data_IF_205842340760
#
_entry.id   IF_205842340760
#
_cell.length_a   1.000
_cell.length_b   1.000
_cell.length_c   1.000
_cell.angle_alpha   90.00
_cell.angle_beta   90.00
_cell.angle_gamma   90.00
#
_symmetry.space_group_name_H-M   'P 1'
#
loop_
_entity.id
_entity.type
_entity.pdbx_description
1 polymer ?
#
# COMPACT_ATOMS: atom_id res chain seq x y z
N UNK A 1 -24.89 4.42 -42.79
CA UNK A 1 -23.75 4.91 -42.35
C UNK A 1 -22.41 4.21 -41.83
N UNK A 2 -21.37 4.01 -42.22
CA UNK A 2 -20.34 3.31 -41.61
C UNK A 2 -19.81 4.11 -40.50
N UNK A 3 -20.36 3.67 -39.32
CA UNK A 3 -19.25 4.65 -37.80
C UNK A 3 -17.87 5.09 -38.33
N UNK A 4 -17.36 6.17 -38.14
CA UNK A 4 -16.21 6.52 -37.98
C UNK A 4 -15.32 5.69 -37.02
N UNK A 5 -14.39 4.98 -37.30
CA UNK A 5 -13.29 4.67 -36.32
C UNK A 5 -13.07 5.38 -35.47
N UNK A 6 -13.32 4.70 -34.22
CA UNK A 6 -12.25 5.58 -32.89
C UNK A 6 -10.88 5.77 -33.59
N UNK A 7 -10.30 6.72 -33.20
CA UNK A 7 -8.92 6.62 -33.59
C UNK A 7 -8.30 6.99 -32.01
N UNK A 8 -7.21 6.04 -31.98
CA UNK A 8 -6.63 5.54 -30.68
C UNK A 8 -4.96 5.44 -31.24
N UNK A 9 -4.65 6.23 -30.13
CA UNK A 9 -2.76 6.19 -30.05
C UNK A 9 -2.20 6.48 -28.72
N UNK A 10 -1.22 5.13 -28.47
CA UNK A 10 -0.74 5.08 -27.37
C UNK A 10 0.81 6.00 -27.28
N UNK A 11 0.44 6.66 -26.57
CA UNK A 11 1.73 7.79 -25.90
C UNK A 11 2.52 7.29 -24.97
N UNK A 12 3.90 7.30 -24.94
CA UNK A 12 4.78 6.99 -23.73
C UNK A 12 4.83 8.23 -22.82
N UNK A 13 4.31 7.88 -21.53
CA UNK A 13 3.98 8.82 -20.36
C UNK A 13 4.84 8.54 -19.12
N UNK A 14 5.17 9.36 -18.43
CA UNK A 14 6.42 9.10 -17.15
C UNK A 14 6.47 10.52 -16.24
N UNK A 15 7.09 10.86 -15.20
CA UNK A 15 7.35 12.41 -14.26
C UNK A 15 8.52 13.11 -14.63
N UNK A 16 8.82 12.53 -15.93
CA UNK A 16 9.72 13.35 -16.40
C UNK A 16 9.70 13.37 -17.80
N UNK A 17 10.28 14.23 -18.83
CA UNK A 17 10.06 14.08 -20.33
C UNK A 17 10.45 12.67 -20.72
N UNK A 18 9.51 12.14 -21.50
CA UNK A 18 10.12 10.45 -21.85
C UNK A 18 10.85 10.64 -23.11
N UNK A 19 10.58 11.41 -24.06
CA UNK A 19 11.37 11.57 -25.07
C UNK A 19 12.40 12.78 -24.86
N UNK A 20 13.30 13.12 -24.91
CA UNK A 20 14.29 14.46 -25.35
C UNK A 20 13.61 15.28 -26.83
N UNK A 21 13.83 16.40 -26.82
CA UNK A 21 13.21 16.68 -27.88
C UNK A 21 11.92 17.00 -28.86
N UNK A 22 11.07 15.71 -28.06
CA UNK A 22 9.55 15.36 -28.39
C UNK A 22 8.71 16.93 -28.19
N UNK A 23 7.54 17.11 -29.00
CA UNK A 23 6.55 17.67 -28.69
C UNK A 23 5.68 16.93 -27.35
N UNK A 24 5.31 17.87 -26.43
CA UNK A 24 4.96 16.83 -25.10
C UNK A 24 3.70 17.54 -24.47
N UNK A 25 2.74 16.61 -24.19
CA UNK A 25 1.62 17.06 -23.38
C UNK A 25 1.96 17.10 -22.37
N UNK A 26 1.93 18.46 -21.13
CA UNK A 26 2.23 18.63 -19.84
C UNK A 26 0.52 18.32 -19.24
N UNK A 27 0.77 17.00 -18.79
CA UNK A 27 -0.40 16.69 -17.67
C UNK A 27 -0.42 16.78 -16.23
N UNK A 28 0.31 17.68 -15.90
CA UNK A 28 1.18 18.27 -14.23
C UNK A 28 -0.30 18.56 -13.51
N UNK A 29 -0.40 17.65 -12.54
CA UNK A 29 -1.37 18.61 -11.61
C UNK A 29 -1.07 19.27 -10.64
N UNK A 30 -1.16 20.63 -11.24
CA UNK A 30 -0.62 21.42 -10.67
C UNK A 30 -0.46 22.17 -8.94
N UNK A 31 -2.30 21.99 -8.67
CA UNK A 31 -2.96 21.96 -7.63
C UNK A 31 -1.59 21.37 -6.08
N UNK A 32 -1.14 20.14 -6.80
CA UNK A 32 -0.58 19.51 -5.75
C UNK A 32 1.22 19.18 -6.70
N UNK A 33 1.35 19.78 -7.38
CA UNK A 33 2.82 19.98 -7.88
C UNK A 33 3.37 18.43 -8.47
N UNK A 34 2.42 17.74 -8.99
CA UNK A 34 2.67 16.01 -9.21
C UNK A 34 2.82 15.76 -10.54
N UNK A 35 3.99 16.11 -11.38
CA UNK A 35 4.32 15.87 -12.86
C UNK A 35 3.84 14.62 -13.52
N UNK A 36 3.44 14.99 -14.43
CA UNK A 36 3.19 13.88 -15.07
C UNK A 36 3.27 14.46 -16.94
N UNK A 37 4.12 13.75 -17.86
CA UNK A 37 4.45 14.49 -18.94
C UNK A 37 4.30 13.13 -20.10
N UNK A 38 3.14 13.05 -20.98
CA UNK A 38 3.09 12.45 -22.43
C UNK A 38 4.01 12.87 -23.84
N UNK A 39 4.60 12.42 -24.24
CA UNK A 39 4.72 12.42 -25.76
C UNK A 39 3.44 12.95 -26.64
N UNK A 40 3.58 13.91 -27.16
CA UNK A 40 1.98 14.51 -27.71
C UNK A 40 1.71 13.49 -29.00
N UNK A 41 0.23 13.33 -29.21
CA UNK A 41 -0.31 12.20 -30.14
C UNK A 41 0.53 12.55 -31.71
N UNK A 42 0.67 11.57 -32.49
CA UNK A 42 1.43 11.96 -34.07
C UNK A 42 0.35 12.02 -34.72
N UNK A 43 -0.61 11.89 -34.50
CA UNK A 43 -2.00 11.88 -35.66
C UNK A 43 -2.36 12.77 -35.17
N UNK A 44 -3.16 13.68 -36.06
CA UNK A 44 -3.49 15.26 -36.02
C UNK A 44 -5.08 15.15 -35.80
N UNK A 45 -5.46 13.87 -35.29
CA UNK A 45 -7.21 13.78 -35.20
C UNK A 45 -6.98 13.70 -33.55
N UNK A 46 -5.85 13.59 -33.06
CA UNK A 46 -6.24 13.55 -31.43
C UNK A 46 -5.45 14.83 -31.01
N UNK A 47 -5.24 15.21 -29.74
CA UNK A 47 -4.89 16.42 -29.17
C UNK A 47 -4.43 15.79 -27.54
N UNK A 48 -3.88 16.66 -26.68
CA UNK A 48 -3.41 16.39 -25.56
C UNK A 48 -4.91 16.79 -24.22
N UNK A 49 -5.80 17.27 -24.97
CA UNK A 49 -6.93 16.81 -23.96
C UNK A 49 -7.60 15.57 -24.36
N UNK A 50 -7.56 14.74 -25.15
CA UNK A 50 -8.15 13.52 -25.51
C UNK A 50 -6.82 12.36 -24.74
N UNK A 51 -6.35 12.46 -23.83
CA UNK A 51 -5.80 11.78 -22.83
C UNK A 51 -6.85 11.34 -22.23
N UNK A 52 -7.68 9.90 -22.27
CA UNK A 52 -8.45 9.18 -21.35
C UNK A 52 -8.22 8.28 -20.86
N UNK A 53 -7.28 7.56 -20.99
CA UNK A 53 -6.50 5.99 -20.76
C UNK A 53 -5.19 6.04 -20.01
N UNK A 54 -4.54 5.41 -19.26
CA UNK A 54 -3.32 4.93 -18.83
C UNK A 54 -2.91 3.44 -18.68
N UNK A 55 -2.22 2.90 -18.51
CA UNK A 55 -1.60 1.44 -18.39
C UNK A 55 0.05 1.67 -18.04
N UNK A 56 0.43 0.72 -17.26
CA UNK A 56 1.66 0.49 -16.71
C UNK A 56 2.21 -0.49 -17.91
N UNK A 57 3.35 -0.08 -18.82
CA UNK A 57 4.11 -0.25 -19.89
C UNK A 57 5.17 -1.81 -19.27
N UNK A 58 4.44 -2.61 -19.70
CA UNK A 58 5.24 -3.98 -19.15
C UNK A 58 6.45 -4.42 -20.10
N UNK A 59 6.27 -3.60 -21.41
CA UNK A 59 8.32 -3.31 -21.83
C UNK A 59 8.87 -2.93 -21.52
N UNK A 60 8.75 -1.47 -21.05
CA UNK A 60 9.56 -0.64 -20.01
C UNK A 60 9.70 -0.57 -18.66
N UNK A 61 8.61 -1.48 -18.24
CA UNK A 61 8.99 -1.70 -16.48
C UNK A 61 10.32 -3.05 -15.96
N UNK A 62 10.25 -3.53 -17.01
CA UNK A 62 11.35 -4.77 -16.62
C UNK A 62 12.68 -4.81 -17.78
N UNK A 63 11.81 -4.77 -19.37
CA UNK A 63 12.84 -5.51 -20.05
C UNK A 63 13.73 -4.82 -20.24
N UNK A 64 14.37 -3.03 -20.31
CA UNK A 64 15.11 -2.02 -20.84
C UNK A 64 15.90 -2.05 -19.36
N UNK A 65 15.48 -2.15 -18.48
CA UNK A 65 16.74 -3.08 -17.43
C UNK A 65 17.57 -3.91 -17.40
N UNK A 66 17.14 -5.16 -18.40
CA UNK A 66 17.71 -6.27 -18.37
C UNK A 66 18.85 -5.95 -19.27
N UNK A 67 18.56 -5.54 -20.43
CA UNK A 67 19.58 -5.45 -21.56
C UNK A 67 20.40 -4.62 -21.67
N UNK A 68 20.19 -3.33 -20.71
CA UNK A 68 20.96 -2.22 -21.08
C UNK A 68 21.84 -1.84 -19.77
N UNK A 69 21.78 -2.31 -18.96
CA UNK A 69 22.76 -2.08 -17.52
C UNK A 69 23.61 -3.22 -16.55
N UNK A 70 23.51 -4.46 -17.27
CA UNK A 70 24.47 -5.45 -16.67
C UNK A 70 24.75 -6.26 -17.18
N UNK A 71 26.31 -6.31 -17.19
CA UNK A 71 26.62 -7.81 -17.62
C UNK A 71 26.10 -9.38 -17.24
N UNK A 72 26.89 -10.18 -17.86
CA UNK A 72 26.55 -11.67 -17.58
C UNK A 72 27.08 -11.95 -16.15
N UNK A 73 28.39 -11.15 -15.59
CA UNK A 73 28.58 -11.45 -14.14
C UNK A 73 27.82 -10.91 -13.35
N UNK A 74 27.36 -9.78 -13.40
CA UNK A 74 26.69 -8.93 -12.58
C UNK A 74 25.25 -9.57 -12.83
N UNK A 75 24.39 -9.97 -13.59
CA UNK A 75 23.24 -10.84 -13.24
C UNK A 75 23.56 -12.12 -12.68
N UNK A 76 24.64 -12.50 -12.72
CA UNK A 76 25.16 -13.64 -11.97
C UNK A 76 25.28 -13.57 -10.15
N UNK A 77 25.56 -12.15 -9.96
CA UNK A 77 25.13 -11.58 -8.52
C UNK A 77 24.08 -12.17 -8.11
N UNK A 78 22.76 -11.42 -8.99
CA UNK A 78 21.26 -12.31 -8.69
C UNK A 78 20.91 -13.29 -8.12
N UNK A 79 21.70 -14.02 -8.86
CA UNK A 79 21.11 -15.55 -8.80
C UNK A 79 21.19 -16.39 -7.41
N UNK A 80 21.88 -15.35 -6.09
CA UNK A 80 21.97 -15.92 -4.81
C UNK A 80 21.20 -14.82 -3.94
N UNK A 81 19.98 -14.88 -3.91
CA UNK A 81 19.15 -13.88 -3.42
C UNK A 81 18.91 -13.53 -1.45
N UNK A 82 19.31 -14.70 -1.03
CA UNK A 82 19.47 -14.77 0.46
C UNK A 82 20.87 -15.63 0.82
N UNK A 83 21.71 -14.48 0.82
CA UNK A 83 22.91 -14.60 1.40
C UNK A 83 22.90 -15.50 3.14
N UNK A 84 23.13 -16.56 3.35
CA UNK A 84 23.29 -16.75 4.85
C UNK A 84 24.18 -15.64 5.39
N UNK A 85 23.44 -15.20 6.52
CA UNK A 85 24.73 -14.53 7.54
C UNK A 85 24.83 -15.48 8.29
N UNK A 86 26.33 -15.72 8.47
CA UNK A 86 26.83 -16.08 9.48
C UNK A 86 26.59 -15.92 11.12
N UNK A 87 26.08 -16.56 11.51
CA UNK A 87 25.56 -15.56 12.67
C UNK A 87 26.93 -16.27 13.73
N UNK A 88 27.60 -14.77 13.62
CA UNK A 88 28.66 -14.63 14.26
C UNK A 88 28.16 -14.38 15.79
N UNK A 89 28.14 -15.57 16.98
CA UNK A 89 27.66 -16.03 17.84
C UNK A 89 27.24 -17.23 17.97
N UNK A 90 26.13 -17.37 19.15
CA UNK A 90 25.03 -18.97 19.44
C UNK A 90 25.04 -19.35 18.41
N UNK A 91 25.39 -20.22 17.69
CA UNK A 91 25.36 -21.35 16.69
C UNK A 91 23.50 -21.94 16.70
N UNK A 92 23.19 -21.81 18.08
CA UNK A 92 21.96 -22.88 18.27
C UNK A 92 21.47 -21.97 19.36
N UNK A 93 20.19 -21.50 18.78
CA UNK A 93 19.43 -21.20 20.00
C UNK A 93 18.51 -22.72 20.96
N UNK A 94 19.07 -22.75 22.06
CA UNK A 94 18.18 -24.31 22.40
C UNK A 94 16.78 -23.59 23.07
N UNK A 95 15.78 -24.11 22.39
CA UNK A 95 14.43 -23.26 22.55
C UNK A 95 14.10 -24.32 23.71
N UNK A 96 14.41 -24.54 25.02
CA UNK A 96 13.88 -25.44 25.90
C UNK A 96 12.27 -25.23 26.06
N UNK A 97 11.82 -26.41 26.37
CA UNK A 97 10.42 -26.51 27.02
C UNK A 97 10.19 -25.67 28.02
N UNK A 98 9.46 -24.52 28.47
CA UNK A 98 9.31 -23.88 29.81
C UNK A 98 9.41 -24.73 31.12
N UNK A 99 10.50 -24.47 31.81
CA UNK A 99 10.16 -24.42 33.06
C UNK A 99 8.95 -23.89 33.55
N UNK A 100 8.68 -25.27 34.33
CA UNK A 100 7.42 -24.86 35.04
C UNK A 100 7.29 -23.77 35.70
N UNK A 101 8.35 -22.95 36.41
CA UNK A 101 8.75 -22.14 37.42
C UNK A 101 8.90 -20.79 37.15
N UNK A 102 9.22 -20.45 35.55
CA UNK A 102 9.13 -19.02 34.99
C UNK A 102 7.99 -18.51 35.29
N UNK A 103 7.26 -17.70 36.32
CA UNK A 103 6.51 -16.90 36.63
C UNK A 103 6.47 -15.94 34.94
N UNK A 104 7.06 -15.78 34.17
CA UNK A 104 6.56 -14.88 33.05
C UNK A 104 7.66 -14.45 31.76
N UNK A 105 6.66 -15.87 30.72
CA UNK A 105 7.53 -15.82 29.78
C UNK A 105 7.15 -14.63 28.64
N UNK A 106 7.60 -14.72 27.47
CA UNK A 106 7.12 -13.12 26.65
C UNK A 106 5.87 -13.30 26.25
N UNK A 107 5.13 -14.55 26.25
CA UNK A 107 3.69 -14.69 25.64
C UNK A 107 3.01 -13.42 26.88
N UNK A 108 3.34 -13.87 28.34
CA UNK A 108 2.79 -13.23 29.33
C UNK A 108 3.12 -11.76 29.34
N UNK A 109 4.32 -11.15 28.57
CA UNK A 109 4.34 -10.10 28.43
C UNK A 109 3.37 -9.14 27.42
N UNK A 110 3.13 -10.04 26.46
CA UNK A 110 1.85 -9.29 25.28
C UNK A 110 0.87 -8.92 26.08
N UNK A 111 0.66 -10.03 26.83
CA UNK A 111 -0.92 -9.58 28.16
C UNK A 111 -0.87 -8.66 28.81
N UNK A 112 0.16 -7.78 29.19
CA UNK A 112 0.58 -6.89 29.68
C UNK A 112 0.45 -5.46 28.89
N UNK A 113 0.65 -5.80 27.59
CA UNK A 113 0.72 -4.74 27.10
C UNK A 113 -0.90 -3.84 26.81
N UNK A 114 -1.22 -3.04 26.82
CA UNK A 114 -2.33 -1.96 26.64
C UNK A 114 -2.73 -2.47 25.05
N UNK A 115 -4.23 -2.67 24.99
CA UNK A 115 -5.20 -2.75 23.86
C UNK A 115 -4.37 -2.24 22.68
N UNK A 116 -4.17 -2.22 21.44
CA UNK A 116 -3.80 -1.55 20.45
C UNK A 116 -4.93 -0.21 20.39
N UNK A 117 -4.25 0.88 19.84
CA UNK A 117 -4.82 1.97 19.87
C UNK A 117 -4.18 3.05 18.77
N UNK A 118 -5.06 3.79 18.11
CA UNK A 118 -4.62 5.09 17.43
C UNK A 118 -2.54 5.70 18.35
N UNK A 119 -1.97 5.87 17.35
CA UNK A 119 -0.49 6.46 18.86
C UNK A 119 -0.18 5.34 19.24
N UNK A 120 -0.38 3.83 19.49
CA UNK A 120 0.15 3.19 20.41
C UNK A 120 1.63 2.34 19.90
N UNK A 121 1.75 2.45 18.56
CA UNK A 121 2.79 1.82 17.96
C UNK A 121 4.27 3.18 18.10
N UNK A 122 5.09 2.73 17.17
CA UNK A 122 6.69 3.54 17.19
C UNK A 122 7.06 3.94 15.85
N UNK A 123 7.21 4.73 15.54
CA UNK A 123 7.73 4.90 13.74
C UNK A 123 8.81 5.31 14.06
N UNK A 124 9.37 4.92 15.59
CA UNK A 124 10.95 5.66 15.95
C UNK A 124 12.35 4.39 15.44
N UNK A 125 11.52 3.32 16.37
CA UNK A 125 12.11 1.94 16.29
C UNK A 125 11.75 0.68 15.40
N UNK A 126 11.86 1.19 14.24
CA UNK A 126 11.09 -0.21 13.41
C UNK A 126 11.97 -1.37 13.16
N UNK A 127 12.57 -1.46 14.14
CA UNK A 127 13.21 -3.19 14.16
C UNK A 127 12.58 -3.86 15.31
N UNK A 128 11.93 -3.46 15.79
CA UNK A 128 11.36 -4.82 17.03
C UNK A 128 9.82 -4.42 16.74
N UNK A 129 9.60 -4.53 16.11
CA UNK A 129 7.93 -3.97 16.05
C UNK A 129 6.90 -5.32 16.48
N UNK A 130 7.77 -6.26 16.51
CA UNK A 130 6.90 -8.08 17.04
C UNK A 130 7.63 -9.13 16.14
N UNK A 131 6.79 -10.32 15.94
CA UNK A 131 7.24 -11.42 16.03
C UNK A 131 5.32 -12.21 15.63
N UNK A 132 5.69 -13.56 14.78
CA UNK A 132 4.81 -14.74 14.67
C UNK A 132 4.96 -15.81 15.56
N UNK A 133 3.74 -16.13 16.36
CA UNK A 133 4.24 -17.42 17.40
C UNK A 133 2.49 -18.18 17.12
N UNK A 134 2.64 -19.33 16.89
CA UNK A 134 1.73 -20.21 16.55
C UNK A 134 0.78 -19.86 15.57
N UNK A 135 0.90 -19.23 14.65
CA UNK A 135 0.40 -18.31 12.87
C UNK A 135 -0.11 -16.98 14.03
N UNK A 136 -0.24 -16.68 15.19
CA UNK A 136 -0.45 -15.52 15.63
C UNK A 136 0.69 -14.55 15.58
N UNK A 137 0.66 -12.99 14.84
CA UNK A 137 1.44 -12.12 15.41
C UNK A 137 1.02 -11.17 16.80
N UNK A 138 2.14 -11.40 17.23
CA UNK A 138 2.38 -10.36 18.72
C UNK A 138 3.44 -8.95 18.52
N UNK A 139 2.50 -8.02 18.70
CA UNK A 139 3.54 -6.50 18.59
C UNK A 139 3.53 -6.40 19.63
N UNK A 140 5.17 -5.71 20.06
CA UNK A 140 5.95 -5.86 21.32
C UNK A 140 5.30 -4.04 21.60
N UNK A 141 4.50 -3.54 20.73
CA UNK A 141 4.04 -2.18 21.06
C UNK A 141 2.78 -2.36 22.16
N UNK A 142 1.57 -3.13 21.43
CA UNK A 142 0.59 -3.00 22.08
C UNK A 142 -0.51 -4.52 21.68
N UNK A 143 -1.32 -5.01 22.12
CA UNK A 143 -2.00 -6.05 22.37
C UNK A 143 -3.22 -6.06 21.42
N UNK A 144 -2.71 -6.60 20.31
CA UNK A 144 -4.23 -7.30 19.10
C UNK A 144 -4.92 -7.84 19.84
N UNK A 145 -6.36 -7.28 19.60
CA UNK A 145 -7.98 -7.44 19.67
C UNK A 145 -7.90 -8.53 19.16
N UNK A 146 -8.51 -9.66 19.90
CA UNK A 146 -9.64 -10.90 19.06
C UNK A 146 -10.45 -10.78 18.01
N UNK A 147 -10.25 -10.64 16.81
CA UNK A 147 -11.09 -10.04 15.85
C UNK A 147 -11.70 -11.20 15.34
N UNK A 148 -12.49 -11.54 15.23
CA UNK A 148 -13.11 -12.92 14.32
C UNK A 148 -14.41 -11.86 13.15
N UNK A 149 -13.81 -11.43 12.03
CA UNK A 149 -15.23 -11.02 11.14
C UNK A 149 -15.60 -12.86 10.59
N UNK A 150 -16.83 -12.85 11.04
CA UNK A 150 -17.77 -11.74 10.88
C UNK A 150 -18.45 -11.27 12.21
N UNK A 151 -17.87 -11.62 13.56
CA UNK A 151 -18.72 -11.37 14.74
C UNK A 151 -18.33 -9.74 15.34
N UNK A 152 -17.45 -9.25 14.68
CA UNK A 152 -17.04 -7.63 14.32
C UNK A 152 -18.14 -6.79 13.60
N UNK A 153 -19.43 -7.08 12.81
CA UNK A 153 -19.57 -6.54 12.26
C UNK A 153 -20.47 -5.26 13.00
N UNK A 154 -20.90 -5.59 14.24
CA UNK A 154 -21.00 -4.37 15.29
C UNK A 154 -20.11 -3.21 15.49
N UNK A 155 -19.10 -3.43 15.36
CA UNK A 155 -18.28 -1.89 15.19
C UNK A 155 -18.18 -1.49 14.29
N UNK A 156 -18.46 -1.84 12.95
CA UNK A 156 -18.42 -1.29 11.49
C UNK A 156 -20.08 -0.73 10.67
N UNK A 157 -20.59 -1.16 11.53
CA UNK A 157 -22.44 -0.41 11.56
C UNK A 157 -21.84 1.20 11.02
N UNK A 158 -22.44 1.67 10.15
CA UNK A 158 -22.44 3.22 9.68
C UNK A 158 -20.88 4.05 9.24
N UNK A 159 -19.94 2.58 9.15
CA UNK A 159 -18.83 2.95 9.32
C UNK A 159 -18.42 3.36 7.59
N UNK A 160 -17.68 4.20 6.77
CA UNK A 160 -17.31 4.31 5.55
C UNK A 160 -15.16 3.88 5.51
N UNK A 161 -15.07 3.31 4.75
CA UNK A 161 -13.34 2.96 4.57
C UNK A 161 -13.09 3.03 3.12
N UNK A 162 -12.08 3.82 3.48
CA UNK A 162 -11.40 3.79 2.31
C UNK A 162 -10.14 3.25 1.96
N UNK A 163 -9.74 2.69 0.81
CA UNK A 163 -8.54 1.90 0.89
C UNK A 163 -7.84 2.80 -0.27
N UNK A 164 -7.07 3.39 -0.04
CA UNK A 164 -5.99 4.09 -1.39
C UNK A 164 -4.94 3.50 -1.23
N UNK A 165 -4.27 3.26 -2.25
CA UNK A 165 -2.87 3.29 -2.09
C UNK A 165 -2.44 2.32 -3.42
N UNK A 166 -1.68 1.41 -3.41
CA UNK A 166 -1.34 0.18 -4.57
C UNK A 166 -2.58 -1.34 -4.86
N UNK A 167 -2.21 -2.39 -5.88
CA UNK A 167 -2.70 -3.44 -5.06
C UNK A 167 -2.51 -3.86 -3.76
N UNK A 168 -1.33 -3.83 -2.88
CA UNK A 168 -1.55 -4.51 -1.70
C UNK A 168 -2.32 -3.76 -0.89
N UNK A 169 -2.81 -2.53 -0.84
CA UNK A 169 -4.33 -2.17 -0.21
C UNK A 169 -5.34 -2.21 -0.73
N UNK A 170 -5.48 -3.13 -1.81
CA UNK A 170 -6.44 -3.45 -2.52
C UNK A 170 -6.65 -5.11 -1.75
N UNK A 171 -6.15 -5.60 -1.38
CA UNK A 171 -5.90 -6.92 -0.84
C UNK A 171 -6.73 -7.18 0.92
N UNK A 172 -6.88 -5.42 1.23
CA UNK A 172 -6.92 -5.40 2.52
C UNK A 172 -9.25 -5.03 2.22
N UNK A 173 -9.45 -4.59 1.10
CA UNK A 173 -10.76 -4.25 0.43
C UNK A 173 -11.27 -5.92 0.06
N UNK A 174 -10.20 -6.70 -0.53
CA UNK A 174 -10.78 -7.69 -1.09
C UNK A 174 -11.22 -8.67 0.19
N UNK A 175 -10.24 -9.11 1.36
CA UNK A 175 -10.43 -9.27 2.62
C UNK A 175 -12.15 -9.51 2.87
N UNK A 176 -11.96 -7.88 2.98
CA UNK A 176 -13.28 -7.39 3.44
C UNK A 176 -14.75 -8.09 2.76
N UNK A 177 -14.73 -8.05 1.54
CA UNK A 177 -15.48 -8.22 0.77
C UNK A 177 -15.85 -9.76 0.93
N UNK A 178 -14.66 -10.55 0.94
CA UNK A 178 -14.78 -11.79 0.93
C UNK A 178 -14.99 -12.47 2.07
N UNK A 179 -14.27 -12.02 3.18
CA UNK A 179 -14.73 -12.64 4.80
C UNK A 179 -16.39 -11.75 5.21
N UNK A 180 -16.84 -10.78 4.70
CA UNK A 180 -18.25 -9.79 4.31
C UNK A 180 -19.48 -11.03 3.59
N UNK A 181 -19.17 -11.60 2.72
CA UNK A 181 -19.98 -11.55 1.31
C UNK A 181 -20.99 -11.74 1.94
N UNK A 182 -21.86 -12.49 2.66
CA UNK A 182 -23.14 -12.88 3.10
C UNK A 182 -23.74 -11.26 2.68
N UNK A 183 -23.43 -10.17 3.65
CA UNK A 183 -23.86 -8.87 3.58
C UNK A 183 -23.39 -7.70 2.63
N UNK A 184 -21.84 -7.36 2.34
CA UNK A 184 -21.57 -6.65 2.39
C UNK A 184 -21.09 -6.77 0.56
N UNK A 185 -21.86 -6.30 -0.14
CA UNK A 185 -21.96 -6.34 -1.83
C UNK A 185 -21.37 -5.20 -2.76
N UNK A 186 -19.99 -6.05 -3.34
CA UNK A 186 -19.35 -5.56 -4.37
C UNK A 186 -20.13 -4.81 -5.61
N UNK A 187 -20.31 -3.30 -5.89
CA UNK A 187 -21.15 -3.01 -6.92
C UNK A 187 -20.74 -3.15 -8.00
N UNK A 188 -21.16 -3.77 -9.35
CA UNK A 188 -20.25 -4.39 -10.61
C UNK A 188 -19.30 -2.85 -10.87
N UNK A 189 -18.02 -3.31 -11.61
CA UNK A 189 -17.04 -2.35 -12.11
C UNK A 189 -18.22 -2.01 -13.19
N UNK A 190 -17.48 -0.66 -13.87
CA UNK A 190 -18.51 -0.07 -14.76
C UNK A 190 -17.33 -0.81 -15.68
N UNK A 191 -17.82 -0.40 -16.93
CA UNK A 191 -16.89 -0.17 -18.41
C UNK A 191 -15.69 0.00 -18.32
N UNK A 192 -15.98 1.44 -17.55
CA UNK A 192 -14.78 2.48 -17.36
C UNK A 192 -13.80 2.07 -16.28
N UNK A 193 -14.09 1.22 -14.84
CA UNK A 193 -13.11 0.84 -14.14
C UNK A 193 -12.82 -0.32 -13.90
N UNK A 194 -11.32 -0.57 -14.45
CA UNK A 194 -10.82 -1.88 -14.33
C UNK A 194 -10.44 -2.01 -12.43
N UNK A 195 -11.41 -3.52 -12.00
CA UNK A 195 -11.32 -3.65 -10.65
C UNK A 195 -10.25 -4.14 -9.89
N UNK A 196 -8.94 -3.77 -11.14
CA UNK A 196 -7.62 -4.26 -10.09
C UNK A 196 -6.97 -2.66 -9.47
N UNK A 197 -7.50 -1.33 -10.49
CA UNK A 197 -7.29 -0.05 -10.30
C UNK A 197 -7.87 0.04 -9.14
N UNK A 198 -9.26 0.41 -9.70
CA UNK A 198 -10.38 1.08 -9.00
C UNK A 198 -10.61 2.02 -10.07
N UNK A 199 -11.76 2.62 -9.27
CA UNK A 199 -12.66 2.65 -8.15
C UNK A 199 -13.44 1.66 -8.09
N UNK A 200 -13.07 1.03 -6.56
CA UNK A 200 -13.87 -0.02 -6.35
C UNK A 200 -14.75 0.13 -5.37
N UNK A 201 -16.27 -0.44 -4.95
CA UNK A 201 -17.06 -0.04 -3.73
C UNK A 201 -17.98 -1.50 -3.44
N UNK A 202 -17.77 -1.24 -2.47
CA UNK A 202 -19.04 -2.44 -1.54
C UNK A 202 -19.44 -1.86 -0.40
N UNK A 203 -20.96 -2.37 -0.63
CA UNK A 203 -22.01 -1.75 0.35
C UNK A 203 -22.55 -3.16 0.84
N UNK A 204 -22.60 -2.89 2.60
CA UNK A 204 -23.57 -3.51 3.53
C UNK A 204 -25.00 -2.69 3.72
N UNK A 205 -25.77 -2.79 3.27
CA UNK A 205 -27.10 -1.81 3.52
C UNK A 205 -27.52 -2.11 4.83
N UNK A 206 -27.26 -3.05 5.28
CA UNK A 206 -28.38 -3.47 6.52
C UNK A 206 -27.42 -2.83 7.45
N UNK A 207 -26.13 -2.68 7.27
CA UNK A 207 -25.64 -2.46 8.70
C UNK A 207 -24.93 -0.54 8.29
N UNK A 208 -25.08 0.01 7.43
CA UNK A 208 -24.83 1.25 6.75
C UNK A 208 -22.99 0.98 6.59
N UNK A 209 -22.59 -0.01 6.39
CA UNK A 209 -21.42 0.26 5.72
C UNK A 209 -20.83 0.04 4.25
N UNK A 210 -19.77 1.04 4.12
CA UNK A 210 -19.49 1.06 2.79
C UNK A 210 -17.95 0.90 2.57
N UNK A 211 -17.02 0.04 1.78
CA UNK A 211 -15.71 0.23 2.05
C UNK A 211 -15.57 0.37 0.23
N UNK A 212 -14.56 1.16 0.21
CA UNK A 212 -14.08 1.62 -1.36
C UNK A 212 -12.55 1.67 -1.26
N UNK A 213 -12.16 1.12 -2.43
CA UNK A 213 -11.09 1.16 -2.90
C UNK A 213 -10.83 2.05 -3.92
N UNK A 214 -9.50 2.39 -4.12
CA UNK A 214 -8.83 2.78 -5.52
C UNK A 214 -7.10 3.08 -5.20
N UNK A 215 -6.56 2.95 -6.58
CA UNK A 215 -4.89 2.78 -6.64
C UNK A 215 -4.69 4.72 -6.43
N UNK A 216 -3.87 4.88 -5.60
CA UNK A 216 -2.83 5.99 -5.81
C UNK A 216 -2.41 6.63 -7.33
N UNK A 217 -2.61 8.02 -7.26
CA UNK A 217 -2.19 8.70 -8.75
C UNK A 217 -0.61 8.11 -9.49
N UNK A 218 -0.61 8.90 -10.34
CA UNK A 218 0.65 8.57 -11.48
C UNK A 218 1.87 8.41 -10.34
N UNK A 219 2.64 7.42 -10.53
CA UNK A 219 2.47 6.58 -11.79
C UNK A 219 1.94 5.30 -11.44
N UNK A 220 1.00 5.02 -12.50
CA UNK A 220 0.26 3.68 -11.92
C UNK A 220 0.77 2.37 -12.82
N UNK A 221 1.40 1.50 -12.37
CA UNK A 221 2.05 0.00 -13.02
C UNK A 221 1.34 -0.76 -13.27
N UNK A 222 0.06 -0.89 -13.24
CA UNK A 222 -1.37 -1.74 -13.40
C UNK A 222 -1.35 -1.52 -14.80
N UNK A 223 -2.93 -2.70 -14.99
CA UNK A 223 -4.02 -2.37 -16.35
C UNK A 223 -4.46 -1.47 -16.77
N UNK A 224 -4.98 -1.26 -18.31
CA UNK A 224 -5.88 -0.24 -18.36
C UNK A 224 -6.60 0.81 -17.26
N UNK A 225 -6.77 1.70 -17.07
CA UNK A 225 -7.52 2.84 -16.58
C UNK A 225 -7.71 4.12 -16.75
N UNK A 226 -9.32 4.00 -17.14
CA UNK A 226 -9.63 5.50 -17.12
C UNK A 226 -8.72 6.90 -16.51
N UNK A 227 -8.09 7.94 -17.24
CA UNK A 227 -7.24 8.46 -16.81
C UNK A 227 -8.40 9.84 -15.99
N UNK A 228 -9.61 9.82 -16.13
CA UNK A 228 -10.21 10.44 -15.24
C UNK A 228 -10.88 9.96 -13.95
N UNK A 229 -10.60 8.90 -13.71
CA UNK A 229 -10.94 8.18 -12.48
C UNK A 229 -9.28 7.93 -11.44
N UNK A 230 -8.55 8.75 -12.22
CA UNK A 230 -7.07 8.77 -11.35
C UNK A 230 -7.23 10.19 -10.30
N UNK A 231 -7.36 9.56 -9.32
CA UNK A 231 -6.63 10.44 -8.20
C UNK A 231 -5.94 10.69 -7.29
N UNK A 232 -4.93 11.25 -6.89
CA UNK A 232 -4.07 11.39 -5.93
C UNK A 232 -4.59 11.09 -4.23
N UNK A 233 -3.55 10.71 -3.55
CA UNK A 233 -3.86 10.55 -2.08
C UNK A 233 -4.00 11.92 -1.48
N UNK A 234 -3.78 12.59 -1.64
CA UNK A 234 -3.55 14.26 -1.26
C UNK A 234 -5.13 15.08 -1.29
N UNK A 235 -5.31 14.97 -3.18
CA UNK A 235 -6.42 15.53 -3.47
C UNK A 235 -7.70 14.52 -2.68
N UNK A 236 -7.85 13.30 -2.29
CA UNK A 236 -9.12 12.40 -2.46
C UNK A 236 -8.55 13.22 -0.37
N UNK A 237 -8.00 13.22 0.22
CA UNK A 237 -7.99 13.39 1.38
C UNK A 237 -8.39 15.34 1.80
N UNK A 238 -8.23 15.37 0.84
CA UNK A 238 -8.65 17.22 0.85
C UNK A 238 -9.87 17.49 0.47
N UNK A 239 -10.58 16.19 -0.26
CA UNK A 239 -11.93 16.48 -0.89
C UNK A 239 -13.29 15.61 0.23
N UNK A 240 -11.90 14.56 0.82
CA UNK A 240 -13.00 13.84 1.41
C UNK A 240 -13.78 14.64 2.61
N UNK A 241 -15.09 14.76 2.30
CA UNK A 241 -16.65 14.87 3.81
C UNK A 241 -16.97 13.84 4.55
N UNK A 242 -15.58 14.04 5.73
CA UNK A 242 -15.10 12.90 6.51
C UNK A 242 -16.21 13.40 7.31
N UNK A 243 -16.72 12.02 8.52
CA UNK A 243 -17.19 12.15 9.54
C UNK A 243 -16.81 11.21 10.69
N UNK A 244 -16.42 11.60 12.10
CA UNK A 244 -16.47 10.47 13.00
C UNK A 244 -16.40 9.11 12.64
N UNK A 245 -17.32 8.73 11.80
CA UNK A 245 -17.25 7.07 10.95
C UNK A 245 -16.85 7.02 10.04
N UNK A 246 -15.68 7.97 9.68
CA UNK A 246 -14.57 7.56 8.39
C UNK A 246 -13.52 7.01 8.93
N UNK A 247 -12.89 6.43 8.09
CA UNK A 247 -11.84 5.36 8.59
C UNK A 247 -10.91 5.59 6.55
N UNK A 248 -9.78 6.34 7.11
CA UNK A 248 -9.19 6.05 5.40
C UNK A 248 -7.82 5.46 5.73
N UNK A 249 -7.55 4.27 5.00
CA UNK A 249 -6.31 3.29 5.03
C UNK A 249 -5.74 4.13 3.85
N UNK A 250 -4.24 4.20 3.87
CA UNK A 250 -3.38 4.74 2.74
C UNK A 250 -1.76 3.62 2.54
N UNK A 251 -1.13 3.52 1.42
CA UNK A 251 -0.13 3.04 1.60
C UNK A 251 0.46 3.84 -0.06
N UNK A 252 1.36 4.05 -0.03
CA UNK A 252 2.57 4.35 -1.35
C UNK A 252 3.58 3.86 -1.55
N UNK A 253 4.03 3.10 -2.08
CA UNK A 253 5.81 2.41 -2.40
C UNK A 253 5.62 1.61 -3.44
N UNK A 254 4.60 0.42 -3.59
CA UNK A 254 4.90 -0.82 -4.54
C UNK A 254 5.51 -0.09 -6.10
N UNK A 255 4.56 1.01 -7.11
CA UNK A 255 4.69 1.45 -7.99
C UNK A 255 5.91 2.68 -8.02
N UNK A 256 6.49 2.96 -6.92
CA UNK A 256 7.11 4.30 -6.92
C UNK A 256 8.67 3.77 -6.79
N UNK A 257 8.87 2.12 -6.72
CA UNK A 257 10.16 1.29 -6.50
C UNK A 257 11.15 2.22 -7.25
N UNK A 258 10.68 2.38 -8.54
CA UNK A 258 11.26 2.72 -9.86
C UNK A 258 11.90 4.01 -10.16
N UNK A 259 11.29 4.97 -9.35
CA UNK A 259 11.80 5.92 -9.24
C UNK A 259 12.71 6.90 -7.66
N UNK A 260 13.13 7.85 -8.15
CA UNK A 260 14.22 8.41 -7.24
C UNK A 260 13.52 8.95 -5.69
N UNK A 261 14.62 8.83 -4.64
CA UNK A 261 14.18 8.71 -3.58
C UNK A 261 13.17 10.46 -2.96
N UNK A 262 14.14 11.79 -3.57
CA UNK A 262 13.30 12.71 -3.42
C UNK A 262 12.15 13.27 -3.90
N UNK A 263 11.10 12.71 -4.99
CA UNK A 263 10.30 12.71 -5.88
C UNK A 263 9.11 11.89 -4.29
N UNK A 264 9.67 10.66 -3.92
CA UNK A 264 9.19 9.74 -3.26
C UNK A 264 8.66 10.16 -1.81
N UNK A 265 9.90 11.27 -1.44
CA UNK A 265 9.60 11.67 0.10
C UNK A 265 8.57 13.07 -0.20
N UNK A 266 8.80 13.68 -1.51
CA UNK A 266 8.15 15.17 -1.86
C UNK A 266 6.68 14.79 -1.76
N UNK A 267 6.10 13.42 -2.60
CA UNK A 267 4.67 12.79 -2.55
C UNK A 267 4.34 12.43 -1.21
N UNK A 268 5.25 11.94 -0.24
CA UNK A 268 4.60 11.57 1.17
C UNK A 268 4.50 12.97 1.93
N UNK A 269 5.34 13.87 1.68
CA UNK A 269 5.33 14.63 2.51
C UNK A 269 3.99 15.88 1.99
N UNK A 270 3.52 15.88 0.98
CA UNK A 270 2.21 16.50 0.28
C UNK A 270 0.82 15.33 1.14
N UNK A 271 0.93 14.40 1.04
CA UNK A 271 -0.07 13.09 1.85
C UNK A 271 0.19 13.55 3.19
N UNK A 272 0.97 13.73 3.65
CA UNK A 272 1.42 14.22 5.63
C UNK A 272 0.62 15.69 5.45
N UNK A 273 0.82 16.48 5.09
CA UNK A 273 0.12 18.29 5.08
C UNK A 273 -1.01 17.77 4.55
N UNK A 274 -2.07 17.00 3.81
CA UNK A 274 -2.99 16.47 3.46
C UNK A 274 -4.12 16.08 4.74
N UNK A 275 -3.11 14.91 5.28
CA UNK A 275 -3.87 14.05 6.37
C UNK A 275 -4.07 15.38 7.93
N UNK A 276 -2.94 16.43 7.75
CA UNK A 276 -2.70 17.17 8.75
C UNK A 276 -4.13 18.09 8.88
N UNK A 277 -4.76 18.42 7.27
CA UNK A 277 -5.02 19.37 6.61
C UNK A 277 -6.57 18.54 7.53
N UNK A 278 -6.98 17.59 7.04
CA UNK A 278 -8.05 16.39 7.28
C UNK A 278 -8.32 16.48 8.74
N UNK A 279 -7.41 16.08 9.05
CA UNK A 279 -7.67 16.59 11.20
C UNK A 279 -8.10 17.72 11.49
N UNK A 280 -7.72 18.56 10.66
CA UNK A 280 -8.12 19.62 11.52
C UNK A 280 -9.24 20.23 11.20
N UNK A 281 -10.18 19.99 10.19
CA UNK A 281 -11.46 20.27 9.90
C UNK A 281 -12.75 18.63 10.24
N UNK A 282 -11.56 17.77 10.68
CA UNK A 282 -12.52 16.60 11.14
C UNK A 282 -10.91 15.78 11.67
N UNK A 283 -11.37 16.13 12.91
CA UNK A 283 -10.67 15.69 14.32
C UNK A 283 -10.74 13.88 14.38
N UNK A 284 -11.78 13.58 14.47
CA UNK A 284 -12.25 12.38 14.97
C UNK A 284 -11.90 11.37 13.60
N UNK A 285 -11.56 11.67 12.05
CA UNK A 285 -11.43 11.15 11.52
C UNK A 285 -10.44 9.88 11.75
N UNK A 286 -10.28 8.76 11.87
CA UNK A 286 -9.38 7.62 11.86
C UNK A 286 -8.41 7.56 10.24
N UNK A 287 -7.22 8.14 10.30
CA UNK A 287 -6.19 7.72 9.39
C UNK A 287 -5.07 6.65 9.67
N UNK A 288 -4.62 5.84 8.98
CA UNK A 288 -4.38 4.37 9.20
C UNK A 288 -3.05 4.35 7.76
N UNK A 289 -2.21 4.02 8.06
CA UNK A 289 -0.56 4.27 7.09
C UNK A 289 -0.49 2.56 7.63
N UNK A 290 -0.22 2.18 5.99
CA UNK A 290 -0.24 0.43 5.95
C UNK A 290 1.14 0.52 4.98
N UNK A 291 2.63 0.35 5.78
CA UNK A 291 3.65 0.12 5.65
C UNK A 291 3.86 -0.46 4.09
N UNK A 292 5.11 -0.70 3.44
CA UNK A 292 5.49 -1.32 2.42
C UNK A 292 5.34 -3.07 2.56
N UNK A 293 5.83 -4.17 1.91
CA UNK A 293 5.98 -5.36 1.95
C UNK A 293 7.33 -6.12 1.22
N UNK A 294 7.82 -7.20 1.69
CA UNK A 294 8.77 -7.95 0.28
C UNK A 294 8.06 -8.33 -0.74
N UNK A 295 9.54 -8.61 -1.50
CA UNK A 295 8.55 -9.31 -2.62
C UNK A 295 9.53 -10.73 -3.27
N UNK A 296 8.72 -11.17 -3.97
CA UNK A 296 10.00 -12.01 -4.81
C UNK A 296 10.47 -11.31 -5.75
N UNK A 297 11.92 -12.22 -5.75
CA UNK A 297 12.73 -11.31 -7.24
C UNK A 297 12.53 -12.81 -8.21
N UNK A 298 11.99 -12.91 -8.89
CA UNK A 298 12.54 -14.05 -10.31
C UNK A 298 13.36 -13.68 -10.56
N UNK A 299 14.24 -12.92 -11.43
CA UNK A 299 15.01 -12.12 -11.97
C UNK A 299 15.85 -10.57 -11.43
N UNK A 300 16.93 -10.84 -12.45
CA UNK A 300 17.94 -9.97 -11.58
C UNK A 300 17.34 -8.28 -12.23
N UNK A 301 16.59 -8.77 -12.64
CA UNK A 301 15.50 -7.26 -13.36
C UNK A 301 14.83 -7.27 -12.41
N UNK A 302 13.89 -8.11 -11.85
CA UNK A 302 13.24 -7.50 -10.19
C UNK A 302 14.09 -7.28 -9.28
N UNK A 303 14.97 -7.85 -9.03
CA UNK A 303 15.82 -7.62 -8.18
C UNK A 303 16.54 -6.48 -7.87
N UNK A 304 16.83 -5.19 -9.26
CA UNK A 304 17.42 -4.13 -9.32
C UNK A 304 16.06 -3.09 -8.98
N UNK A 305 15.30 -3.67 -10.11
CA UNK A 305 14.35 -2.86 -10.19
C UNK A 305 13.20 -2.32 -9.23
N UNK A 306 12.98 -3.18 -8.43
CA UNK A 306 12.12 -3.42 -7.56
C UNK A 306 12.28 -4.18 -5.67
N UNK A 307 13.87 -3.59 -5.92
CA UNK A 307 14.47 -4.30 -4.31
C UNK A 307 13.52 -3.94 -3.45
N UNK A 308 13.70 -5.44 -2.36
CA UNK A 308 13.38 -5.28 -1.07
C UNK A 308 14.22 -3.95 -0.55
N UNK A 309 15.61 -3.41 -0.83
CA UNK A 309 16.36 -2.99 -0.03
C UNK A 309 15.90 -1.79 -0.19
N UNK A 310 15.34 -1.31 -1.73
CA UNK A 310 14.74 -0.37 -1.87
C UNK A 310 13.55 0.06 -1.60
N UNK A 311 12.51 -0.43 -1.45
CA UNK A 311 11.13 -0.74 -0.57
C UNK A 311 11.42 -0.58 0.95
N UNK A 312 12.20 -0.83 1.13
CA UNK A 312 12.50 -1.00 2.56
C UNK A 312 13.16 0.80 2.95
N UNK A 313 13.87 1.29 2.26
CA UNK A 313 14.35 2.68 2.32
C UNK A 313 13.25 3.70 2.12
N UNK A 314 12.05 3.44 1.34
CA UNK A 314 10.78 3.91 0.93
C UNK A 314 10.03 4.25 1.90
N UNK A 315 9.77 3.30 2.82
CA UNK A 315 9.39 2.39 4.10
C UNK A 315 9.72 3.66 5.31
N UNK A 316 11.22 3.37 5.52
CA UNK A 316 11.59 3.98 6.04
C UNK A 316 11.22 5.47 6.26
N UNK A 317 11.76 6.20 5.23
CA UNK A 317 11.75 7.55 4.44
C UNK A 317 9.97 8.12 4.93
N UNK A 318 8.82 7.11 4.95
CA UNK A 318 7.53 7.41 5.26
C UNK A 318 7.66 7.14 6.47
N UNK A 319 8.20 6.22 7.38
CA UNK A 319 8.27 6.44 9.11
C UNK A 319 8.59 8.00 9.18
N UNK A 320 10.54 8.21 8.69
CA UNK A 320 10.77 9.54 8.74
C UNK A 320 9.49 10.77 9.07
N UNK A 321 8.72 10.98 7.87
CA UNK A 321 8.71 11.58 7.60
C UNK A 321 7.38 12.18 8.52
N UNK A 322 6.39 10.80 8.74
CA UNK A 322 5.17 10.68 10.14
C UNK A 322 5.58 10.75 11.53
N UNK A 323 7.11 10.51 11.89
CA UNK A 323 7.20 10.48 13.05
C UNK A 323 6.52 11.45 13.86
N UNK A 324 6.31 12.57 13.51
CA UNK A 324 6.29 13.99 14.19
C UNK A 324 4.65 13.83 14.90
N UNK A 325 3.71 13.18 13.80
CA UNK A 325 2.66 13.00 13.88
C UNK A 325 1.93 11.54 14.25
N UNK A 326 3.02 10.41 14.67
CA UNK A 326 2.66 9.23 14.74
C UNK A 326 1.74 8.77 15.89
N UNK A 327 1.22 9.75 17.12
CA UNK A 327 0.45 10.05 17.76
C UNK A 327 -1.34 10.39 17.46
N UNK A 328 -1.47 11.40 16.07
CA UNK A 328 -2.49 11.26 15.79
C UNK A 328 -3.07 9.96 14.36
N UNK A 329 -1.91 8.86 14.49
CA UNK A 329 -2.31 8.13 12.82
C UNK A 329 -2.49 6.36 13.51
N UNK A 330 -2.95 5.65 12.73
CA UNK A 330 -2.86 3.80 12.91
C UNK A 330 -1.89 4.03 12.12
N UNK A 331 -0.71 3.01 12.48
CA UNK A 331 0.35 2.49 11.59
C UNK A 331 0.01 1.15 11.27
N UNK A 332 -0.21 -0.08 10.24
CA UNK A 332 -0.06 -1.26 9.94
C UNK A 332 1.45 -1.67 9.76
N UNK A 333 2.06 -2.29 10.26
CA UNK A 333 3.93 -2.34 10.20
C UNK A 333 3.60 -3.77 9.41
N UNK A 334 3.17 -4.04 8.29
CA UNK A 334 2.81 -4.67 7.64
C UNK A 334 4.23 -5.61 7.28
N UNK A 335 5.71 -4.34 6.98
CA UNK A 335 6.52 -4.91 6.97
C UNK A 335 7.47 -5.87 7.81
N UNK A 336 7.05 -5.53 8.91
CA UNK A 336 7.66 -6.59 10.04
C UNK A 336 6.61 -7.85 9.77
N UNK A 337 5.57 -7.78 9.88
CA UNK A 337 4.94 -9.16 9.17
C UNK A 337 5.21 -9.96 8.53
N UNK A 338 5.67 -9.35 7.26
CA UNK A 338 5.81 -10.15 6.17
C UNK A 338 7.77 -11.34 5.95
N UNK A 339 7.90 -9.98 6.96
CA UNK A 339 9.87 -10.17 6.97
C UNK A 339 9.43 -11.34 8.36
N UNK A 340 8.67 -11.35 9.73
CA UNK A 340 8.73 -11.99 10.36
C UNK A 340 7.66 -13.37 10.24
N UNK A 341 7.24 -13.37 9.46
CA UNK A 341 6.10 -14.69 8.84
C UNK A 341 7.19 -16.08 8.05
N UNK A 342 6.72 -17.23 8.10
CA UNK A 342 7.92 -18.28 7.33
C UNK A 342 7.11 -18.22 6.14
N UNK A 343 7.29 -17.70 5.31
CA UNK A 343 6.26 -17.63 3.84
C UNK A 343 7.53 -17.40 2.93
N UNK A 344 6.89 -17.91 1.42
CA UNK A 344 7.93 -17.05 0.14
C UNK A 344 8.22 -15.64 0.18
N UNK A 345 8.48 -14.98 0.32
CA UNK A 345 8.30 -13.59 0.18
C UNK A 345 7.22 -13.48 -1.14
N UNK A 346 6.21 -12.07 -0.91
CA UNK A 346 5.76 -11.80 -1.99
C UNK A 346 5.05 -10.76 -1.99
N UNK A 347 4.77 -10.05 -3.18
CA UNK A 347 4.17 -8.45 -2.90
C UNK A 347 2.85 -8.64 -2.40
N UNK A 348 1.83 -9.68 -3.28
CA UNK A 348 0.85 -10.00 -2.18
C UNK A 348 0.64 -10.86 -1.23
N UNK A 349 1.15 -10.77 0.04
CA UNK A 349 1.24 -12.12 0.79
C UNK A 349 -0.13 -12.65 1.00
N UNK A 350 0.14 -13.63 1.49
CA UNK A 350 -1.25 -15.06 1.87
C UNK A 350 -2.27 -14.23 2.73
N UNK A 351 -3.35 -14.90 2.85
CA UNK A 351 -4.59 -14.24 3.59
C UNK A 351 -4.50 -14.54 5.21
N UNK A 352 -3.37 -15.31 6.07
CA UNK A 352 -3.19 -14.94 6.87
C UNK A 352 -2.31 -13.64 7.07
N UNK A 353 -1.44 -13.06 6.52
CA UNK A 353 -0.97 -11.85 6.30
C UNK A 353 -1.75 -10.71 6.67
N UNK A 354 -2.58 -10.71 5.46
CA UNK A 354 -3.44 -9.74 5.53
C UNK A 354 -4.72 -9.72 6.82
N UNK A 355 -5.39 -10.76 7.23
CA UNK A 355 -6.06 -10.72 8.58
C UNK A 355 -5.72 -10.38 9.29
N UNK A 356 -3.74 -10.52 9.33
CA UNK A 356 -3.55 -9.80 10.37
C UNK A 356 -3.18 -8.34 10.75
N UNK A 357 -3.03 -8.17 9.54
CA UNK A 357 -2.95 -6.54 9.28
C UNK A 357 -4.60 -5.82 9.40
N UNK A 358 -5.60 -6.44 8.96
CA UNK A 358 -6.99 -6.25 9.10
C UNK A 358 -7.01 -6.48 10.76
N UNK A 359 -7.11 -7.50 11.47
CA UNK A 359 -7.15 -7.29 13.20
C UNK A 359 -6.40 -6.11 13.99
N UNK A 360 -5.16 -5.31 12.86
CA UNK A 360 -4.44 -4.17 13.85
C UNK A 360 -5.46 -3.30 13.26
N UNK A 361 -6.00 -3.24 11.93
CA UNK A 361 -7.14 -2.26 11.43
C UNK A 361 -8.44 -2.02 12.55
N UNK A 362 -9.01 -3.03 12.79
CA UNK A 362 -9.94 -3.61 13.98
C UNK A 362 -9.57 -3.12 15.11
N UNK A 363 -8.54 -3.17 15.70
CA UNK A 363 -8.15 -2.70 16.73
C UNK A 363 -8.26 -1.41 17.23
N UNK A 364 -7.51 -0.42 15.96
CA UNK A 364 -7.73 0.92 15.61
C UNK A 364 -9.38 1.23 15.34
N UNK A 365 -10.22 1.16 14.80
CA UNK A 365 -11.63 0.88 14.56
C UNK A 365 -12.63 0.83 15.80
N UNK A 366 -12.30 -0.22 16.29
CA UNK A 366 -13.29 -0.81 17.39
C UNK A 366 -13.02 -0.82 18.68
N UNK A 367 -12.63 -0.29 19.31
CA UNK A 367 -11.39 0.04 20.56
C UNK A 367 -12.27 -0.11 21.57
N UNK A 368 -13.99 -0.92 21.90
CA UNK A 368 -14.73 -0.81 22.79
C UNK A 368 -15.32 -2.85 22.23
N UNK A 369 -14.68 -3.09 21.77
CA UNK A 369 -15.08 -4.50 21.46
C UNK A 369 -13.69 -5.33 22.01
#
# INVERSE_FOLDING_TARGET
MIGDKSVVEDTVCNIITPVPNATICDLTRHAIAEPWFCTAPTTTKLTCSDFGWTCGNRIYSAALYRSAMLTKDEESLFGRQKQPIPVRGVNFVTVTEQEKNISNPAHCSNERLPPCAVGSHSLSNPMAAGYFFKGHWYSNYCRLRSFVIPSSLKCLTNKTLYFHGDSTTRQYYEYLVISLKSSLKPNPPTLQSNWKVGPSMAEDKVNNFTVHYRHHGYPIRNNWTDASEVQYIEEALDELQATPDTVYVFTIWAHLTTLNMSFYEHRVRRIKAAVERLHRRSPETLVVIKSANTRSHGSAGSSVTVSDWYARELDMKLREIFKSYDKKIGFIDQWSMVVGFSNVDAIHPGQGIISTGMRTLLSYMCPKE
#
